data_IF_686031971239
#
_entry.id   IF_686031971239
#
_cell.length_a   1.000
_cell.length_b   1.000
_cell.length_c   1.000
_cell.angle_alpha   90.00
_cell.angle_beta   90.00
_cell.angle_gamma   90.00
#
_symmetry.space_group_name_H-M   'P 1'
#
loop_
_entity.id
_entity.type
_entity.pdbx_description
1 polymer ?
#
# COMPACT_ATOMS: atom_id res chain seq x y z
N UNK A 1 6.87 -1.54 -11.64
CA UNK A 1 7.12 -0.72 -12.79
C UNK A 1 7.00 -2.09 -13.37
N UNK A 2 6.62 -2.78 -13.31
CA UNK A 2 5.86 -4.08 -14.14
C UNK A 2 4.16 -4.03 -14.89
N UNK A 3 3.61 -3.20 -13.83
CA UNK A 3 1.98 -3.00 -14.18
C UNK A 3 2.10 -2.23 -15.30
N UNK A 4 3.54 -1.12 -15.58
CA UNK A 4 3.42 -0.61 -16.68
C UNK A 4 3.75 -1.68 -18.03
N UNK A 5 4.35 -2.68 -17.56
CA UNK A 5 4.57 -3.63 -18.97
C UNK A 5 3.82 -4.61 -18.92
N UNK A 6 2.72 -4.48 -18.56
CA UNK A 6 1.09 -5.21 -18.55
C UNK A 6 1.78 -6.64 -17.78
N UNK A 7 2.95 -6.77 -17.17
CA UNK A 7 3.97 -7.79 -16.49
C UNK A 7 3.19 -7.94 -14.96
N UNK A 8 2.28 -9.13 -14.86
CA UNK A 8 1.85 -9.68 -13.84
C UNK A 8 2.38 -10.78 -12.74
N UNK A 9 3.25 -11.18 -13.58
CA UNK A 9 4.60 -12.28 -12.70
C UNK A 9 5.53 -11.42 -11.88
N UNK A 10 6.04 -10.52 -12.41
CA UNK A 10 7.11 -9.32 -11.87
C UNK A 10 6.00 -8.40 -11.11
N UNK A 11 5.41 -8.11 -11.44
CA UNK A 11 4.40 -7.28 -10.34
C UNK A 11 4.15 -7.73 -8.82
N UNK A 12 3.65 -9.12 -8.54
CA UNK A 12 3.45 -9.85 -7.75
C UNK A 12 4.61 -10.17 -6.95
N UNK A 13 5.79 -10.35 -7.48
CA UNK A 13 7.26 -10.40 -7.10
C UNK A 13 7.70 -8.96 -6.51
N UNK A 14 7.87 -8.25 -7.16
CA UNK A 14 8.13 -6.62 -6.92
C UNK A 14 7.26 -6.52 -5.27
N UNK A 15 5.77 -7.11 -5.33
CA UNK A 15 4.97 -7.00 -4.06
C UNK A 15 5.33 -7.82 -2.90
N UNK A 16 5.84 -9.16 -3.04
CA UNK A 16 6.12 -9.83 -2.38
C UNK A 16 7.54 -9.54 -1.54
N UNK A 17 8.37 -9.28 -2.04
CA UNK A 17 9.97 -8.53 -2.17
C UNK A 17 9.56 -7.16 -0.66
N UNK A 18 8.38 -6.48 -1.71
CA UNK A 18 7.98 -5.38 -0.37
C UNK A 18 7.60 -5.55 0.68
N UNK A 19 6.48 -6.83 1.01
CA UNK A 19 6.03 -7.54 1.93
C UNK A 19 6.75 -7.83 3.03
N UNK A 20 8.09 -8.76 2.45
CA UNK A 20 8.95 -8.96 3.24
C UNK A 20 10.11 -7.66 4.38
N UNK A 21 9.79 -6.66 3.21
CA UNK A 21 10.43 -5.41 3.84
C UNK A 21 9.42 -5.38 4.95
N UNK A 22 8.03 -4.94 4.89
CA UNK A 22 7.00 -4.58 6.10
C UNK A 22 7.32 -6.15 7.11
N UNK A 23 7.36 -6.75 6.61
CA UNK A 23 7.63 -7.88 7.98
C UNK A 23 9.00 -8.01 8.70
N UNK A 24 10.26 -7.80 7.78
CA UNK A 24 11.81 -7.47 8.54
C UNK A 24 11.24 -5.91 9.37
N UNK A 25 10.65 -4.82 9.22
CA UNK A 25 10.54 -3.42 9.75
C UNK A 25 9.95 -3.66 11.09
N UNK A 26 8.57 -4.77 11.03
CA UNK A 26 7.88 -4.93 11.94
C UNK A 26 8.99 -6.26 13.13
N UNK A 27 10.19 -6.66 12.29
CA UNK A 27 10.45 -7.34 13.84
C UNK A 27 11.99 -6.62 14.30
N UNK A 28 12.26 -6.00 13.40
CA UNK A 28 13.40 -4.39 14.21
C UNK A 28 12.44 -3.43 15.14
N UNK A 29 11.44 -2.90 14.56
CA UNK A 29 10.74 -1.69 15.66
C UNK A 29 10.17 -2.41 16.60
N UNK A 30 9.64 -1.25 17.30
CA UNK A 30 9.17 -1.18 19.29
C UNK A 30 7.62 -0.89 18.80
N UNK A 31 6.69 -1.77 19.01
CA UNK A 31 5.59 -1.64 18.48
C UNK A 31 4.84 -0.83 19.46
N UNK A 32 5.64 0.08 20.75
CA UNK A 32 4.85 0.59 21.56
C UNK A 32 5.80 2.20 21.42
N UNK A 33 6.15 2.70 20.17
CA UNK A 33 6.81 4.05 20.07
C UNK A 33 7.54 3.96 18.59
N UNK A 34 6.58 2.80 17.70
CA UNK A 34 6.63 2.88 16.26
C UNK A 34 5.81 3.00 15.67
N UNK A 35 5.05 3.65 14.51
CA UNK A 35 3.80 4.08 13.87
C UNK A 35 4.57 3.35 12.65
N UNK A 36 4.01 2.15 11.74
CA UNK A 36 4.37 1.51 10.75
C UNK A 36 3.18 1.79 10.01
N UNK A 37 3.19 2.70 8.68
CA UNK A 37 1.78 2.94 8.04
C UNK A 37 2.51 2.18 6.08
N UNK A 38 1.21 1.50 5.64
CA UNK A 38 1.46 0.88 4.62
C UNK A 38 0.41 1.15 3.86
N UNK A 39 0.60 1.44 2.30
CA UNK A 39 -0.16 2.13 1.46
C UNK A 39 0.20 2.25 0.14
N UNK A 40 -1.19 2.22 -1.30
CA UNK A 40 0.16 2.25 -1.92
C UNK A 40 -0.18 4.10 -2.72
N UNK A 41 0.56 4.95 -3.84
CA UNK A 41 0.11 6.42 -4.29
C UNK A 41 -0.92 6.52 -5.12
N UNK A 42 -1.35 4.68 -5.71
CA UNK A 42 -2.10 4.98 -6.86
C UNK A 42 -2.19 3.04 -6.90
N UNK A 43 -3.53 2.91 -7.82
CA UNK A 43 -3.59 1.29 -8.31
C UNK A 43 -3.09 0.99 -9.90
N UNK A 44 -3.48 0.09 -10.57
CA UNK A 44 -3.33 0.23 -11.31
C UNK A 44 -4.64 -0.82 -12.18
N UNK A 45 -4.98 -1.01 -13.89
CA UNK A 45 -5.52 -1.42 -14.25
C UNK A 45 -5.50 -3.68 -14.14
N UNK A 46 -5.21 -3.65 -13.47
CA UNK A 46 -4.78 -5.14 -12.99
C UNK A 46 -6.16 -5.93 -12.54
N UNK A 47 -6.48 -6.86 -13.14
CA UNK A 47 -7.55 -7.86 -12.16
C UNK A 47 -7.20 -9.30 -12.77
N UNK A 48 -7.70 -10.05 -11.56
CA UNK A 48 -7.95 -11.42 -11.47
C UNK A 48 -8.99 -12.15 -11.48
N UNK A 49 -9.37 -12.44 -12.07
CA UNK A 49 -10.97 -12.80 -13.05
C UNK A 49 -10.98 -14.35 -13.24
N UNK A 50 -11.85 -15.18 -13.54
CA UNK A 50 -11.77 -16.39 -14.25
C UNK A 50 -12.14 -17.27 -12.87
N UNK A 51 -12.70 -18.11 -12.99
CA UNK A 51 -13.27 -19.73 -12.06
C UNK A 51 -11.91 -20.52 -12.27
N UNK A 52 -10.52 -20.35 -11.71
CA UNK A 52 -9.51 -21.52 -11.80
C UNK A 52 -9.97 -21.93 -10.03
N UNK A 53 -9.53 -23.53 -10.11
CA UNK A 53 -9.23 -24.45 -8.76
C UNK A 53 -8.42 -23.66 -7.98
N UNK A 54 -8.88 -24.07 -6.38
CA UNK A 54 -8.13 -23.30 -5.55
C UNK A 54 -6.79 -23.89 -5.41
N UNK A 55 -5.52 -23.08 -5.00
CA UNK A 55 -4.04 -23.56 -5.57
C UNK A 55 -3.82 -24.02 -7.01
N UNK A 56 -4.46 -23.38 -7.92
CA UNK A 56 -3.80 -23.35 -9.24
C UNK A 56 -2.76 -21.74 -9.02
N UNK A 57 -1.88 -21.50 -10.28
CA UNK A 57 -0.86 -20.43 -10.20
C UNK A 57 -1.59 -19.04 -10.75
N UNK A 58 -1.33 -17.88 -10.23
CA UNK A 58 -2.48 -16.92 -10.56
C UNK A 58 -1.74 -16.14 -11.25
N UNK A 59 -0.60 -17.34 -12.03
CA UNK A 59 0.47 -16.08 -13.13
C UNK A 59 0.37 -16.53 -14.74
N UNK A 60 0.24 -17.80 -14.60
CA UNK A 60 -0.28 -19.29 -15.96
C UNK A 60 1.62 -19.10 -15.70
N UNK A 61 2.42 -18.12 -16.51
CA UNK A 61 3.79 -18.20 -17.01
C UNK A 61 4.71 -16.55 -15.94
N UNK A 62 5.92 -17.15 -15.46
CA UNK A 62 6.39 -15.79 -14.97
C UNK A 62 6.41 -14.38 -16.13
N UNK A 63 6.97 -14.96 -16.79
CA UNK A 63 6.84 -13.36 -17.56
C UNK A 63 6.10 -12.91 -18.94
N UNK A 64 5.43 -13.86 -18.64
CA UNK A 64 3.77 -13.37 -19.72
C UNK A 64 3.07 -11.69 -19.09
N UNK A 65 3.35 -11.39 -20.32
CA UNK A 65 2.56 -10.09 -20.64
C UNK A 65 1.31 -10.45 -20.82
N UNK A 66 0.16 -10.06 -19.88
CA UNK A 66 -1.45 -10.55 -19.63
C UNK A 66 -1.91 -9.60 -21.06
N UNK A 67 -3.35 -10.03 -21.69
CA UNK A 67 -3.69 -9.23 -22.36
C UNK A 67 -4.54 -7.82 -21.78
N UNK A 68 -4.46 -7.00 -22.72
CA UNK A 68 -5.28 -5.59 -22.07
C UNK A 68 -6.33 -5.57 -23.11
N UNK A 69 -7.28 -4.98 -22.69
CA UNK A 69 -8.50 -4.40 -23.49
C UNK A 69 -7.87 -3.11 -24.48
N UNK A 70 -7.17 -2.47 -24.35
CA UNK A 70 -6.61 -1.51 -25.19
C UNK A 70 -5.07 -1.65 -25.49
N UNK A 71 -4.33 -1.41 -26.32
CA UNK A 71 -3.41 -1.59 -26.82
C UNK A 71 -2.11 -0.54 -26.09
N UNK A 72 -1.91 -0.23 -25.07
CA UNK A 72 -0.97 1.00 -25.01
C UNK A 72 0.40 0.35 -24.53
N UNK A 73 1.60 1.10 -24.78
CA UNK A 73 3.00 1.00 -24.50
C UNK A 73 3.32 0.99 -23.29
N UNK A 74 2.48 1.67 -22.21
CA UNK A 74 2.69 1.25 -21.10
C UNK A 74 1.14 1.72 -20.45
N UNK A 75 0.67 0.72 -19.37
CA UNK A 75 -0.62 0.44 -19.37
C UNK A 75 -0.17 1.49 -18.06
N UNK A 76 -1.76 1.85 -17.71
CA UNK A 76 -2.21 3.23 -17.23
C UNK A 76 -2.43 2.72 -15.47
N UNK A 77 -2.22 3.92 -14.80
CA UNK A 77 -2.80 3.59 -13.62
C UNK A 77 -4.25 3.67 -13.37
N UNK A 78 -4.53 3.35 -11.78
CA UNK A 78 -6.04 2.58 -11.39
C UNK A 78 -6.11 4.25 -10.84
N UNK A 79 -7.76 4.42 -10.90
CA UNK A 79 -8.52 5.63 -10.35
C UNK A 79 -9.26 5.61 -8.65
N UNK A 80 -9.21 3.82 -8.77
CA UNK A 80 -9.83 3.46 -7.85
C UNK A 80 -9.04 3.82 -6.34
N UNK A 81 -9.79 3.50 -4.68
CA UNK A 81 -9.70 3.74 -3.80
C UNK A 81 -8.53 2.87 -3.60
N UNK A 82 -7.13 3.26 -2.58
CA UNK A 82 -6.35 1.87 -2.80
C UNK A 82 -5.95 1.84 -0.95
N UNK A 83 -5.87 0.70 -0.21
CA UNK A 83 -5.83 0.39 0.97
C UNK A 83 -4.70 0.86 1.88
N UNK A 84 -5.22 1.52 2.96
CA UNK A 84 -4.27 2.23 4.18
C UNK A 84 -4.46 1.22 4.78
N UNK A 85 -2.85 0.21 5.33
CA UNK A 85 -2.61 -0.32 7.01
C UNK A 85 -1.58 0.37 7.98
N UNK A 86 -2.40 0.30 8.94
CA UNK A 86 -1.40 0.62 10.03
C UNK A 86 -1.42 0.13 11.44
N UNK A 87 -0.21 0.17 12.20
CA UNK A 87 0.28 -0.39 13.19
C UNK A 87 1.04 0.22 14.11
N UNK A 88 0.53 0.07 15.47
CA UNK A 88 1.74 0.75 16.36
C UNK A 88 0.84 2.34 17.41
N UNK A 89 1.60 2.77 17.34
CA UNK A 89 1.08 4.04 18.46
C UNK A 89 -0.44 4.69 17.31
N UNK A 90 -1.23 5.59 17.41
CA UNK A 90 -1.80 5.76 16.47
C UNK A 90 -2.75 5.58 15.51
N UNK A 91 -2.41 4.00 15.62
CA UNK A 91 -2.78 3.44 14.33
C UNK A 91 -4.41 3.43 14.25
N UNK A 92 -5.34 3.42 15.17
CA UNK A 92 -6.81 3.76 15.07
C UNK A 92 -7.59 4.95 14.59
N UNK A 93 -6.32 5.52 14.01
CA UNK A 93 -6.94 7.14 13.34
C UNK A 93 -7.06 6.53 12.30
N UNK A 94 -6.55 5.46 11.73
CA UNK A 94 -6.20 5.24 10.05
C UNK A 94 -7.57 4.11 10.19
N UNK A 95 -8.76 4.70 9.70
CA UNK A 95 -9.87 4.35 10.05
C UNK A 95 -10.98 4.93 9.40
N UNK A 96 -12.01 4.32 8.21
CA UNK A 96 -12.73 4.29 7.47
C UNK A 96 -12.33 5.22 5.97
N UNK A 97 -12.98 6.04 5.19
CA UNK A 97 -12.62 6.18 4.25
C UNK A 97 -11.73 7.84 4.28
N UNK A 98 -10.51 7.99 3.99
CA UNK A 98 -9.71 9.15 4.28
C UNK A 98 -9.07 9.35 2.44
N UNK A 99 -9.00 10.94 2.24
CA UNK A 99 -8.14 11.44 1.44
C UNK A 99 -6.70 10.99 1.55
N UNK A 100 -6.04 10.71 0.45
CA UNK A 100 -4.58 10.61 0.70
C UNK A 100 -3.52 11.27 1.48
N UNK A 101 -3.95 13.00 1.51
CA UNK A 101 -3.92 13.58 1.84
C UNK A 101 -3.47 13.83 3.51
N UNK A 102 -4.81 12.73 4.33
CA UNK A 102 -4.81 12.17 5.72
C UNK A 102 -3.81 12.14 6.16
N UNK A 103 -2.76 11.00 5.42
CA UNK A 103 -1.91 9.82 5.73
C UNK A 103 -0.99 10.52 6.56
N UNK A 104 -0.12 11.57 5.69
CA UNK A 104 0.86 12.35 6.16
C UNK A 104 0.56 13.58 7.44
N UNK A 105 -0.38 13.85 7.41
CA UNK A 105 -1.01 14.42 8.24
C UNK A 105 -1.70 13.83 9.76
N UNK A 106 -1.41 12.62 9.60
CA UNK A 106 -2.11 11.94 10.83
C UNK A 106 -0.50 11.43 11.31
N UNK A 107 0.53 11.28 10.30
CA UNK A 107 2.23 10.66 10.64
C UNK A 107 2.72 11.90 11.29
N UNK A 108 2.08 13.25 11.02
CA UNK A 108 2.62 14.01 11.65
C UNK A 108 2.25 14.76 13.17
N UNK A 109 1.03 14.45 13.35
CA UNK A 109 0.41 14.30 14.53
C UNK A 109 1.16 13.20 15.28
N UNK A 110 1.21 11.77 15.14
CA UNK A 110 1.47 10.66 15.89
C UNK A 110 3.16 10.98 16.42
N UNK A 111 3.54 11.64 15.64
CA UNK A 111 5.12 11.65 15.58
C UNK A 111 5.46 13.09 16.65
N UNK A 112 4.28 14.17 16.45
CA UNK A 112 4.35 15.04 17.05
C UNK A 112 5.51 16.26 16.59
N UNK A 113 5.50 16.17 15.33
CA UNK A 113 6.11 16.68 13.86
C UNK A 113 5.37 17.97 13.32
N UNK A 114 5.91 18.95 12.96
CA UNK A 114 5.44 19.89 12.23
C UNK A 114 4.64 20.87 13.05
N UNK A 115 3.39 21.07 12.61
CA UNK A 115 2.42 22.05 13.53
C UNK A 115 1.37 21.11 14.74
N UNK A 116 2.29 20.29 15.14
CA UNK A 116 1.56 19.05 16.17
C UNK A 116 2.62 19.02 17.26
N UNK A 117 4.10 20.10 17.52
CA UNK A 117 5.27 20.10 17.79
C UNK A 117 4.96 20.75 19.31
N UNK A 118 5.59 20.56 20.55
CA UNK A 118 5.60 21.14 21.86
C UNK A 118 4.59 20.89 22.39
N UNK A 119 3.92 22.38 22.78
CA UNK A 119 2.60 21.94 23.74
C UNK A 119 1.01 21.22 22.76
N UNK A 120 1.56 21.34 21.64
CA UNK A 120 0.29 20.48 20.85
C UNK A 120 0.48 18.80 21.08
N UNK A 121 1.42 18.33 21.16
CA UNK A 121 1.79 16.92 21.18
C UNK A 121 0.86 16.50 21.84
N UNK A 122 0.38 15.39 21.51
CA UNK A 122 -0.43 14.60 22.20
C UNK A 122 -1.86 15.42 22.63
N UNK A 123 -2.05 16.65 22.23
CA UNK A 123 -3.41 17.26 22.27
C UNK A 123 -4.68 16.66 21.44
N UNK A 124 -5.76 16.00 22.07
CA UNK A 124 -6.75 15.78 21.02
C UNK A 124 -7.41 16.54 19.96
N UNK A 125 -7.32 16.64 18.74
CA UNK A 125 -8.10 17.42 18.16
C UNK A 125 -9.41 17.28 18.95
N UNK A 126 -10.18 18.85 19.50
CA UNK A 126 -11.08 19.11 19.93
C UNK A 126 -12.37 19.34 18.27
#
# INVERSE_FOLDING_TARGET
MAHHSSQGGAALEEALEFDQAVAETQQRLNPKDSLIVVTADHSHSFAMGGNPDRGANILARPDYAQQSAFPLIKATHGGEDVAVYATGPWAHLYSGVHDQTYIPYVMAYAACVGRFAGSKCGAHPS
#
